data_IF_817831334325
#
_entry.id   IF_817831334325
#
_cell.length_a   1.000
_cell.length_b   1.000
_cell.length_c   1.000
_cell.angle_alpha   90.00
_cell.angle_beta   90.00
_cell.angle_gamma   90.00
#
_symmetry.space_group_name_H-M   'P 1'
#
loop_
_entity.id
_entity.type
_entity.pdbx_description
1 polymer ?
#
# COMPACT_ATOMS: atom_id res chain seq x y z
N UNK A 1 2.31 -12.35 -5.65
CA UNK A 1 0.92 -11.92 -6.51
C UNK A 1 1.05 -13.76 -6.95
N UNK A 2 1.80 -14.16 -7.83
CA UNK A 2 1.28 -15.66 -8.21
C UNK A 2 1.37 -16.58 -7.81
N UNK A 3 1.63 -16.43 -6.58
CA UNK A 3 1.35 -17.40 -5.43
C UNK A 3 0.54 -17.77 -4.71
N UNK A 4 -0.51 -16.07 -4.75
CA UNK A 4 -1.73 -15.67 -4.23
C UNK A 4 -2.74 -16.71 -5.37
N UNK A 5 -2.40 -16.19 -6.49
CA UNK A 5 -3.28 -16.74 -7.57
C UNK A 5 -3.36 -18.09 -7.44
N UNK A 6 -2.00 -18.89 -7.31
CA UNK A 6 -1.86 -20.34 -7.64
C UNK A 6 -2.67 -20.93 -6.46
N UNK A 7 -2.43 -20.51 -5.04
CA UNK A 7 -3.90 -21.17 -3.93
C UNK A 7 -4.86 -20.74 -4.23
N UNK A 8 -5.35 -19.91 -4.48
CA UNK A 8 -6.91 -19.25 -4.66
C UNK A 8 -7.69 -20.30 -5.65
N UNK A 9 -9.01 -20.81 -5.03
CA UNK A 9 -9.73 -22.13 -5.94
C UNK A 9 -10.19 -20.79 -7.44
N UNK A 10 -10.34 -21.46 -8.33
CA UNK A 10 -11.38 -21.01 -9.38
C UNK A 10 -12.53 -19.95 -9.16
N UNK A 11 -12.78 -18.82 -9.37
CA UNK A 11 -13.78 -17.25 -8.48
C UNK A 11 -13.59 -17.42 -7.69
N UNK A 12 -12.21 -17.71 -6.61
CA UNK A 12 -11.65 -17.11 -5.21
C UNK A 12 -11.13 -15.59 -5.52
N UNK A 13 -11.41 -14.87 -4.69
CA UNK A 13 -10.76 -13.38 -4.86
C UNK A 13 -9.96 -13.44 -3.38
N UNK A 14 -8.50 -12.32 -4.08
CA UNK A 14 -7.77 -11.65 -3.40
C UNK A 14 -7.88 -10.27 -3.17
N UNK A 15 -8.12 -10.28 -1.73
CA UNK A 15 -8.01 -9.00 -1.25
C UNK A 15 -6.15 -8.24 -0.72
N UNK A 16 -6.10 -6.89 -0.95
CA UNK A 16 -4.61 -6.80 -0.37
C UNK A 16 -4.74 -5.28 0.22
N UNK A 17 -5.21 -4.94 1.47
CA UNK A 17 -5.32 -3.60 2.11
C UNK A 17 -3.32 -3.34 2.09
N UNK A 18 -3.83 -2.37 1.86
CA UNK A 18 -2.01 -2.05 2.12
C UNK A 18 -1.42 -0.30 1.53
N UNK A 19 -0.64 0.33 2.36
CA UNK A 19 -0.08 1.53 1.64
C UNK A 19 -0.06 2.09 0.43
N UNK A 20 -0.34 2.98 0.18
CA UNK A 20 -0.85 3.74 -1.33
C UNK A 20 0.26 4.95 -1.72
N UNK A 21 0.03 5.57 -2.51
CA UNK A 21 0.22 6.79 -2.65
C UNK A 21 -1.28 8.27 -2.71
N UNK A 22 -0.88 9.03 -1.74
CA UNK A 22 -2.29 9.85 -1.35
C UNK A 22 -2.37 10.41 -3.26
N UNK A 23 -3.98 10.26 -3.24
CA UNK A 23 -4.38 11.53 -4.74
C UNK A 23 -4.76 12.70 -4.83
N UNK A 24 -4.84 12.98 -3.42
CA UNK A 24 -5.04 14.53 -2.94
C UNK A 24 -4.27 15.44 -3.56
N UNK A 25 -3.60 16.15 -4.51
CA UNK A 25 -2.53 17.40 -4.34
C UNK A 25 -2.11 18.24 -3.52
N UNK A 26 -2.99 18.36 -2.45
CA UNK A 26 -2.66 18.76 -0.73
C UNK A 26 -1.84 17.67 -0.01
N UNK A 27 -2.65 16.82 -0.13
CA UNK A 27 -2.36 15.36 1.05
C UNK A 27 -1.04 15.28 1.20
N UNK A 28 -0.25 15.03 -0.32
CA UNK A 28 0.92 14.41 -0.46
C UNK A 28 2.21 15.12 0.06
N UNK A 29 2.11 16.61 -0.01
CA UNK A 29 3.28 17.18 0.44
C UNK A 29 2.99 17.17 2.00
N UNK A 30 1.70 17.20 2.60
CA UNK A 30 1.83 17.19 4.00
C UNK A 30 2.32 15.90 4.86
N UNK A 31 1.82 15.07 4.04
CA UNK A 31 2.29 13.57 4.23
C UNK A 31 3.80 13.10 4.33
N UNK A 32 4.35 13.50 3.35
CA UNK A 32 5.71 13.88 2.93
C UNK A 32 6.17 14.50 4.54
N UNK A 33 5.82 15.65 4.20
CA UNK A 33 6.44 16.66 5.76
C UNK A 33 6.56 16.03 6.65
N UNK A 34 4.97 15.02 7.32
CA UNK A 34 4.76 14.10 8.60
C UNK A 34 5.78 13.33 8.56
N UNK A 35 5.58 12.36 7.37
CA UNK A 35 5.91 11.48 7.60
C UNK A 35 8.20 11.70 8.02
N UNK A 36 8.51 12.62 7.27
CA UNK A 36 9.85 13.17 7.64
C UNK A 36 10.13 13.88 8.53
N UNK A 37 9.27 14.41 9.19
CA UNK A 37 9.64 14.81 10.45
C UNK A 37 9.37 15.00 12.02
N UNK A 38 7.93 14.30 11.86
CA UNK A 38 7.34 14.20 12.92
C UNK A 38 7.21 12.46 13.00
N UNK A 39 7.31 11.23 12.28
CA UNK A 39 7.39 10.11 12.21
C UNK A 39 8.68 9.24 13.08
N UNK A 40 10.15 9.72 12.86
CA UNK A 40 11.01 9.76 13.21
C UNK A 40 11.01 10.12 14.69
N UNK A 41 10.34 11.28 15.28
CA UNK A 41 10.43 11.45 16.42
C UNK A 41 9.78 11.00 17.73
N UNK A 42 8.60 10.25 17.00
CA UNK A 42 7.40 9.94 17.64
C UNK A 42 7.89 8.11 17.78
N UNK A 43 8.82 7.64 16.91
CA UNK A 43 9.33 6.64 16.92
C UNK A 43 10.46 6.32 18.23
N UNK A 44 11.28 7.65 18.19
CA UNK A 44 12.39 7.57 19.65
C UNK A 44 11.39 7.95 20.76
N UNK A 45 10.55 9.00 20.38
CA UNK A 45 9.67 9.05 21.55
C UNK A 45 9.10 7.73 22.82
N UNK A 46 8.62 7.07 21.62
CA UNK A 46 7.65 5.97 22.01
C UNK A 46 8.34 4.59 22.40
N UNK A 47 9.06 4.15 21.15
CA UNK A 47 9.57 2.90 21.07
C UNK A 47 10.80 2.60 21.45
N UNK A 48 11.99 3.83 21.70
CA UNK A 48 13.15 3.95 22.00
C UNK A 48 13.60 3.47 20.41
N UNK A 49 12.79 3.31 19.60
CA UNK A 49 13.54 2.44 18.22
C UNK A 49 13.12 3.45 17.17
N UNK A 50 14.08 4.76 16.96
CA UNK A 50 13.58 5.58 15.71
C UNK A 50 13.76 5.26 14.36
N UNK A 51 14.41 3.46 14.00
CA UNK A 51 15.17 3.01 13.07
C UNK A 51 14.11 1.95 12.24
N UNK A 52 12.85 1.33 13.31
CA UNK A 52 12.16 0.59 13.11
C UNK A 52 10.53 1.64 12.08
N UNK A 53 10.76 2.50 12.73
CA UNK A 53 9.78 3.84 12.07
C UNK A 53 10.11 4.68 11.06
N UNK A 54 11.47 4.78 10.63
CA UNK A 54 11.95 5.58 9.61
C UNK A 54 11.63 4.34 8.37
N UNK A 55 12.28 2.78 8.90
CA UNK A 55 11.89 2.04 7.76
C UNK A 55 10.69 1.91 7.73
N UNK A 56 9.55 1.63 8.35
CA UNK A 56 8.13 2.07 7.75
C UNK A 56 7.85 3.23 7.06
N UNK A 57 8.18 4.22 7.20
CA UNK A 57 8.30 5.32 5.95
C UNK A 57 8.78 5.01 5.08
N UNK A 58 10.02 4.78 4.91
CA UNK A 58 10.86 3.87 3.70
C UNK A 58 9.75 3.44 2.80
N UNK A 59 9.28 1.72 3.48
CA UNK A 59 8.67 0.98 2.82
C UNK A 59 7.71 0.77 2.13
N UNK A 60 6.57 2.38 2.99
CA UNK A 60 5.87 3.16 2.07
C UNK A 60 5.77 3.77 1.08
N UNK A 61 6.98 4.62 1.19
CA UNK A 61 7.19 5.00 -0.35
C UNK A 61 8.11 4.46 -1.65
N UNK A 62 8.41 3.27 -1.34
CA UNK A 62 8.68 1.93 -1.89
C UNK A 62 7.51 1.32 -2.31
N UNK A 63 6.89 1.09 -1.92
CA UNK A 63 5.71 0.88 -2.07
C UNK A 63 4.51 0.85 -3.72
N UNK A 64 4.87 0.23 -4.43
CA UNK A 64 4.02 0.59 -5.39
C UNK A 64 2.13 1.42 -5.35
N UNK A 65 2.36 1.88 -6.37
CA UNK A 65 0.91 2.69 -6.14
C UNK A 65 0.06 2.04 -6.89
N UNK A 66 -1.13 2.43 -6.58
CA UNK A 66 -2.98 1.74 -6.52
C UNK A 66 -2.64 1.35 -8.18
N UNK A 67 -2.08 1.84 -9.37
CA UNK A 67 -1.99 1.82 -10.69
C UNK A 67 -1.05 0.41 -10.69
N UNK A 68 -0.41 0.73 -10.12
CA UNK A 68 0.94 0.13 -10.44
C UNK A 68 0.24 -0.96 -9.58
N UNK A 69 0.78 -1.67 -8.73
CA UNK A 69 -0.02 -2.34 -8.00
C UNK A 69 -0.87 -3.83 -8.69
N UNK A 70 -2.14 -2.66 -9.03
CA UNK A 70 -3.42 -3.39 -10.10
C UNK A 70 -3.25 -3.99 -11.23
N UNK A 71 -1.75 -3.21 -11.94
CA UNK A 71 -1.09 -3.90 -13.16
C UNK A 71 -0.47 -4.94 -12.21
N UNK A 72 0.27 -5.06 -11.90
CA UNK A 72 1.10 -6.50 -10.66
C UNK A 72 0.10 -7.54 -10.79
N UNK A 73 -1.34 -7.26 -10.49
CA UNK A 73 -2.06 -7.98 -10.18
C UNK A 73 -2.65 -8.73 -11.58
N UNK A 74 -3.48 -8.24 -12.67
CA UNK A 74 -3.55 -8.37 -13.75
C UNK A 74 -2.44 -9.18 -14.25
N UNK A 75 -0.20 -8.82 -14.57
CA UNK A 75 0.27 -9.72 -14.87
C UNK A 75 0.70 -10.80 -14.30
N UNK A 76 0.00 -10.76 -12.82
CA UNK A 76 0.23 -12.42 -12.13
C UNK A 76 -1.15 -13.36 -12.43
N UNK A 77 -2.12 -12.82 -13.01
CA UNK A 77 -2.87 -13.73 -13.66
C UNK A 77 -4.37 -13.58 -12.70
N UNK A 78 -4.30 -12.66 -12.19
CA UNK A 78 -5.80 -12.07 -11.40
C UNK A 78 -6.57 -11.07 -13.01
N UNK A 79 -7.99 -11.46 -12.88
CA UNK A 79 -8.93 -10.60 -13.22
C UNK A 79 -9.87 -10.09 -12.57
N UNK A 80 -10.99 -9.09 -13.04
CA UNK A 80 -11.57 -8.13 -12.45
C UNK A 80 -10.82 -7.39 -11.47
N UNK A 81 -9.55 -6.78 -11.55
CA UNK A 81 -8.44 -5.88 -10.59
C UNK A 81 -9.05 -4.74 -10.49
N UNK A 82 -9.57 -4.54 -9.56
CA UNK A 82 -9.80 -2.92 -8.89
C UNK A 82 -9.37 -2.70 -8.19
N UNK A 83 -9.12 -0.81 -7.18
CA UNK A 83 -8.95 -0.71 -6.12
C UNK A 83 -9.62 0.33 -5.58
N UNK A 84 -10.16 0.28 -4.37
CA UNK A 84 -10.46 1.46 -3.85
C UNK A 84 -9.85 2.17 -2.60
N UNK A 85 -9.76 3.37 -2.78
CA UNK A 85 -8.62 4.29 -1.66
C UNK A 85 -9.37 4.82 -0.85
N UNK A 86 -8.86 4.88 0.59
CA UNK A 86 -9.22 5.09 1.97
C UNK A 86 -8.50 6.08 2.14
N UNK A 87 -9.06 7.06 3.07
CA UNK A 87 -8.08 7.95 3.64
C UNK A 87 -7.64 9.15 2.65
N UNK A 88 -8.23 9.26 1.44
CA UNK A 88 -7.30 10.39 0.51
C UNK A 88 -6.39 9.57 -0.64
N UNK A 89 -6.46 8.57 -0.67
CA UNK A 89 -5.07 7.57 -1.15
C UNK A 89 -3.96 7.06 -0.15
N UNK A 90 -4.06 7.57 1.19
CA UNK A 90 -2.60 6.76 1.62
C UNK A 90 -2.64 5.28 2.13
N UNK A 91 -4.27 4.58 1.83
CA UNK A 91 -4.47 3.35 2.06
C UNK A 91 -5.15 2.54 0.91
N UNK A 92 -5.14 1.90 0.53
CA UNK A 92 -5.80 1.20 -1.00
C UNK A 92 -6.23 -0.42 -0.91
N UNK A 93 -7.31 -0.55 -1.00
CA UNK A 93 -7.79 -1.98 -1.04
C UNK A 93 -7.63 -2.49 -2.39
N UNK A 94 -6.90 -3.87 -2.88
CA UNK A 94 -7.05 -3.89 -4.14
C UNK A 94 -7.62 -5.51 -4.16
N UNK A 95 -8.32 -5.60 -5.06
CA UNK A 95 -9.24 -6.68 -5.39
C UNK A 95 -8.92 -7.39 -6.67
N UNK A 96 -8.69 -8.85 -6.73
CA UNK A 96 -8.63 -9.50 -8.08
C UNK A 96 -9.58 -10.98 -7.66
N UNK A 97 -9.69 -11.00 -8.81
CA UNK A 97 -10.10 -12.59 -8.90
C UNK A 97 -9.16 -13.80 -9.72
N UNK A 98 -9.23 -14.71 -8.74
CA UNK A 98 -8.37 -15.98 -9.44
C UNK A 98 -9.64 -16.77 -11.12
N UNK A 99 -9.49 -16.63 -12.12
CA UNK A 99 -10.45 -17.34 -13.20
C UNK A 99 -9.70 -18.60 -13.23
#
# INVERSE_FOLDING_TARGET
LREMVRVLRPGGRALVLEFSQPRLAPLKPAYDWYSFNILPRLGRMVAGDADSYRYLAESIRMHPDQDTLKSMMVEAGFAHCQYFNLTGGIVAVHRGFRT
#
